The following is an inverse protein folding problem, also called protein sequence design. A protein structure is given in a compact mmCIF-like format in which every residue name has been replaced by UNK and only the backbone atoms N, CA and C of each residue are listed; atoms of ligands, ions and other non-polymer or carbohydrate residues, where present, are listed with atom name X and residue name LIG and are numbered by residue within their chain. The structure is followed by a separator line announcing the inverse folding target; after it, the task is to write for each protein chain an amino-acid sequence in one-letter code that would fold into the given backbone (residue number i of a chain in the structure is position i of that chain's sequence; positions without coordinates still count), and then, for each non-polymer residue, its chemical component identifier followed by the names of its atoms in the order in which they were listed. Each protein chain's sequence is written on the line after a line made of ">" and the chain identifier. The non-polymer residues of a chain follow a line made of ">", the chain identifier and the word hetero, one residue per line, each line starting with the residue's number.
data_IF_287309781029
#
_entry.id   IF_287309781029
#
_cell.length_a   1.000
_cell.length_b   1.000
_cell.length_c   1.000
_cell.angle_alpha   90.00
_cell.angle_beta   90.00
_cell.angle_gamma   90.00
#
_symmetry.space_group_name_H-M   'P 1'
#
loop_
_entity.id
_entity.type
_entity.pdbx_description
1 polymer ?
#
# COMPACT_ATOMS: atom_id res chain seq x y z
N UNK A 1 -18.61 10.12 -18.64
CA UNK A 1 -17.19 9.92 -18.51
C UNK A 1 -16.80 9.89 -17.37
N UNK A 2 -17.00 8.87 -16.39
CA UNK A 2 -16.88 8.56 -15.00
C UNK A 2 -15.43 8.01 -14.87
N UNK A 3 -14.74 8.40 -13.49
CA UNK A 3 -13.26 8.12 -13.46
C UNK A 3 -12.70 6.86 -13.48
N UNK A 4 -14.31 5.75 -13.42
CA UNK A 4 -14.21 5.06 -13.69
C UNK A 4 -14.00 3.57 -14.97
N UNK A 5 -13.87 4.85 -16.22
CA UNK A 5 -14.49 4.25 -17.53
C UNK A 5 -12.65 4.17 -17.68
N UNK A 6 -12.03 4.62 -16.88
CA UNK A 6 -10.17 4.83 -17.06
C UNK A 6 -9.64 3.45 -16.70
N UNK A 7 -10.22 3.08 -15.54
CA UNK A 7 -9.60 1.97 -14.74
C UNK A 7 -10.41 0.21 -15.53
N UNK A 8 -11.18 0.81 -16.33
CA UNK A 8 -12.49 -0.16 -17.04
C UNK A 8 -11.63 -1.53 -17.90
N UNK A 9 -10.50 -0.86 -18.57
CA UNK A 9 -10.39 -0.80 -20.05
C UNK A 9 -9.13 -2.03 -20.40
N UNK A 10 -8.39 -2.02 -19.31
CA UNK A 10 -6.91 -3.10 -19.45
C UNK A 10 -6.75 -4.24 -18.58
N UNK A 11 -7.72 -4.38 -17.61
CA UNK A 11 -7.13 -5.33 -16.57
C UNK A 11 -8.44 -6.95 -17.27
N UNK A 12 -7.75 -7.54 -17.99
CA UNK A 12 -8.07 -9.67 -18.43
C UNK A 12 -7.63 -9.99 -17.27
N UNK A 13 -7.15 -9.43 -16.33
CA UNK A 13 -7.13 -10.84 -14.82
C UNK A 13 -8.23 -11.23 -14.21
N UNK A 14 -8.40 -12.47 -14.95
CA UNK A 14 -9.59 -13.33 -14.31
C UNK A 14 -9.55 -13.33 -12.74
N UNK A 15 -8.48 -12.99 -11.75
CA UNK A 15 -9.01 -12.64 -10.46
C UNK A 15 -9.52 -11.24 -10.44
N UNK A 16 -8.49 -10.17 -11.18
CA UNK A 16 -9.35 -8.63 -10.78
C UNK A 16 -10.68 -8.43 -11.51
N UNK A 17 -10.95 -9.39 -12.50
CA UNK A 17 -12.30 -9.51 -12.74
C UNK A 17 -13.63 -9.44 -12.00
N UNK A 18 -13.38 -10.51 -11.33
CA UNK A 18 -13.91 -11.11 -9.68
C UNK A 18 -13.75 -10.29 -9.44
N UNK A 19 -12.79 -9.32 -8.93
CA UNK A 19 -13.14 -8.31 -7.48
C UNK A 19 -13.72 -6.90 -8.44
N UNK A 20 -13.51 -6.94 -8.93
CA UNK A 20 -14.16 -5.89 -10.04
C UNK A 20 -15.62 -5.47 -9.98
N UNK A 21 -15.84 -6.95 -10.87
CA UNK A 21 -16.99 -7.47 -11.08
C UNK A 21 -18.32 -7.46 -10.28
N UNK A 22 -17.81 -7.78 -9.10
CA UNK A 22 -18.44 -7.76 -7.47
C UNK A 22 -18.34 -6.79 -6.87
N UNK A 23 -18.31 -5.67 -7.33
CA UNK A 23 -18.23 -3.97 -6.34
C UNK A 23 -19.53 -3.98 -5.40
N UNK A 24 -19.73 -5.31 -4.80
CA UNK A 24 -20.40 -5.32 -3.50
C UNK A 24 -19.98 -4.04 -2.96
N UNK A 25 -20.79 -3.13 -2.26
CA UNK A 25 -20.36 -2.29 -1.44
C UNK A 25 -20.23 -2.68 -0.37
N UNK A 26 -20.09 -3.97 0.25
CA UNK A 26 -19.39 -4.49 1.21
C UNK A 26 -18.23 -4.66 1.15
N UNK A 27 -17.04 -4.52 0.65
CA UNK A 27 -15.55 -4.51 0.37
C UNK A 27 -15.25 -3.34 0.68
N UNK A 28 -15.69 -2.23 -0.29
CA UNK A 28 -14.69 -1.07 -0.60
C UNK A 28 -14.22 -0.30 0.27
N UNK A 29 -14.35 -0.43 1.89
CA UNK A 29 -13.38 0.12 2.77
C UNK A 29 -12.21 -0.95 3.04
N UNK A 30 -12.04 -2.15 3.03
CA UNK A 30 -10.88 -2.84 3.06
C UNK A 30 -9.89 -3.12 1.70
N UNK A 31 -10.61 -2.88 0.64
CA UNK A 31 -9.81 -2.99 -0.27
C UNK A 31 -9.42 -1.38 -0.67
N UNK A 32 -10.03 -0.26 -0.25
CA UNK A 32 -9.10 0.87 -0.21
C UNK A 32 -7.97 1.22 0.81
N UNK A 33 -8.69 0.61 2.40
CA UNK A 33 -7.46 0.50 3.08
C UNK A 33 -6.09 -0.24 2.98
N UNK A 34 -6.18 -1.61 1.87
CA UNK A 34 -5.17 -2.18 1.59
C UNK A 34 -4.46 -1.59 0.21
N UNK A 35 -4.99 -0.88 -0.69
CA UNK A 35 -4.96 0.05 -2.06
C UNK A 35 -3.64 0.93 -1.02
N UNK A 36 -4.54 1.89 -0.37
CA UNK A 36 -3.65 3.18 0.38
C UNK A 36 -2.54 2.24 1.09
N UNK A 37 -2.38 1.74 2.16
CA UNK A 37 -0.96 1.12 2.34
C UNK A 37 -0.20 0.18 1.64
N UNK A 38 -0.39 -0.33 0.28
CA UNK A 38 0.44 -0.75 -0.80
C UNK A 38 1.09 0.11 -1.60
N UNK A 39 0.20 1.46 -1.88
CA UNK A 39 0.62 2.49 -2.28
C UNK A 39 1.30 3.18 -1.74
N UNK A 40 1.47 3.31 -0.39
CA UNK A 40 2.14 4.17 0.31
C UNK A 40 3.75 3.61 0.73
N UNK A 41 3.32 2.55 1.07
CA UNK A 41 4.84 1.59 0.70
C UNK A 41 5.38 1.82 -0.77
N UNK A 42 5.06 1.32 -1.55
CA UNK A 42 5.41 1.37 -3.18
C UNK A 42 5.95 2.47 -3.82
N UNK A 43 5.37 3.88 -3.02
CA UNK A 43 5.67 5.43 -3.49
C UNK A 43 6.48 5.76 -2.24
N UNK A 44 7.13 5.12 -1.80
CA UNK A 44 8.02 5.54 -0.26
C UNK A 44 9.18 5.06 -1.07
N UNK A 45 9.25 3.33 -0.96
CA UNK A 45 10.55 2.67 -1.26
C UNK A 45 10.60 3.20 -3.20
N UNK A 46 9.99 3.40 -4.09
CA UNK A 46 10.10 4.62 -5.42
C UNK A 46 11.19 5.54 -5.21
N UNK A 47 11.23 6.10 -4.01
CA UNK A 47 12.08 7.45 -3.71
C UNK A 47 13.50 7.04 -3.40
N UNK A 48 13.35 5.63 -2.82
CA UNK A 48 14.78 5.42 -2.61
C UNK A 48 15.63 4.93 -3.56
N UNK A 49 17.14 5.57 -3.13
CA UNK A 49 18.22 5.61 -4.31
C UNK A 49 18.57 3.63 -4.05
N UNK A 50 18.86 3.30 -4.83
CA UNK A 50 19.50 1.43 -5.15
C UNK A 50 20.96 2.16 -5.33
N UNK A 51 21.77 2.19 -3.90
CA UNK A 51 23.30 2.58 -4.33
C UNK A 51 23.91 1.34 -4.51
N UNK A 52 25.28 0.89 -5.73
CA UNK A 52 25.91 0.17 -5.99
C UNK A 52 27.42 0.23 -5.18
N UNK A 53 28.02 -0.84 -4.74
CA UNK A 53 28.94 -0.28 -4.20
C UNK A 53 29.74 -0.88 -4.92
N UNK A 54 31.19 -1.07 -5.24
CA UNK A 54 32.25 -1.97 -5.72
C UNK A 54 33.31 -1.85 -4.87
N UNK A 55 33.90 -3.00 -4.72
CA UNK A 55 35.30 -2.71 -3.94
C UNK A 55 34.96 -1.77 -2.58
N UNK A 56 33.68 -2.21 -2.38
CA UNK A 56 33.82 -0.91 -0.68
C UNK A 56 33.11 0.58 -1.33
N UNK A 57 33.35 0.66 -2.33
CA UNK A 57 33.24 2.22 -2.85
C UNK A 57 31.71 2.43 -4.05
N UNK A 58 31.09 3.31 -3.34
CA UNK A 58 29.39 3.39 -4.47
C UNK A 58 30.29 4.11 -5.74
N UNK A 59 29.60 3.45 -6.72
CA UNK A 59 29.31 3.30 -8.33
C UNK A 59 28.32 3.35 -8.82
N UNK A 60 28.31 4.35 -9.72
CA UNK A 60 27.16 4.84 -10.56
C UNK A 60 27.38 3.88 -12.14
N UNK A 61 27.47 2.66 -12.17
CA UNK A 61 27.90 1.57 -13.23
C UNK A 61 25.98 1.59 -13.59
N UNK A 62 26.31 0.88 -15.02
CA UNK A 62 25.06 0.13 -15.66
C UNK A 62 23.90 -0.69 -15.16
N UNK A 63 24.64 -1.55 -13.45
CA UNK A 63 23.59 -1.91 -12.96
C UNK A 63 22.67 -1.15 -11.85
N UNK A 64 23.41 0.46 -11.22
CA UNK A 64 22.87 1.34 -11.19
C UNK A 64 21.82 2.54 -12.02
N UNK A 65 22.40 2.35 -13.29
CA UNK A 65 21.36 2.49 -14.21
C UNK A 65 19.98 2.23 -14.44
N UNK A 66 20.35 1.01 -14.30
CA UNK A 66 19.08 0.39 -14.30
C UNK A 66 17.74 0.08 -13.10
N UNK A 67 18.83 -0.62 -12.03
CA UNK A 67 17.62 -0.05 -11.12
C UNK A 67 17.15 1.09 -10.65
N UNK A 68 17.49 2.09 -11.73
CA UNK A 68 17.12 3.85 -10.29
C UNK A 68 16.71 4.25 -11.66
N UNK A 69 16.74 4.25 -12.97
CA UNK A 69 16.81 5.09 -14.25
C UNK A 69 15.85 4.40 -14.82
N UNK A 70 16.42 3.32 -15.55
CA UNK A 70 15.71 2.13 -16.86
C UNK A 70 16.13 0.91 -16.93
N UNK A 71 15.09 0.21 -16.14
CA UNK A 71 14.88 -1.52 -15.97
C UNK A 71 15.00 -1.84 -17.45
N UNK A 72 14.17 -1.13 -18.16
CA UNK A 72 13.56 -1.69 -19.45
C UNK A 72 13.50 -0.89 -20.61
N UNK A 73 13.00 -0.49 -21.65
CA UNK A 73 12.54 0.29 -22.50
C UNK A 73 10.77 0.92 -22.07
N UNK A 74 10.47 -0.06 -21.44
CA UNK A 74 8.88 0.53 -21.09
C UNK A 74 8.97 0.90 -19.47
N UNK A 75 9.74 0.83 -18.88
CA UNK A 75 9.54 1.29 -17.38
C UNK A 75 10.39 2.07 -17.30
N UNK A 76 10.04 3.04 -16.23
CA UNK A 76 11.33 3.73 -15.09
C UNK A 76 11.37 3.55 -13.79
N UNK A 77 12.27 3.65 -13.16
CA UNK A 77 13.29 3.60 -11.73
C UNK A 77 12.15 2.99 -10.86
N UNK A 78 10.99 4.01 -10.45
CA UNK A 78 9.84 3.94 -9.85
C UNK A 78 8.96 3.27 -10.40
N UNK A 79 8.40 3.12 -11.52
CA UNK A 79 7.51 1.92 -11.78
C UNK A 79 7.99 0.59 -11.75
N UNK A 80 9.24 0.48 -11.94
CA UNK A 80 9.76 -0.79 -11.79
C UNK A 80 9.91 -0.74 -10.38
N UNK A 81 9.81 -0.28 -9.54
CA UNK A 81 10.13 -0.72 -7.95
C UNK A 81 8.69 -0.74 -7.04
N UNK A 82 7.36 -0.14 -7.69
CA UNK A 82 6.17 0.07 -7.72
C UNK A 82 5.42 -1.60 -8.36
N UNK A 83 5.90 -1.96 -9.24
CA UNK A 83 5.33 -3.37 -9.74
C UNK A 83 5.98 -4.30 -8.78
N UNK A 84 7.15 -4.12 -8.14
CA UNK A 84 7.70 -5.56 -7.54
C UNK A 84 6.96 -5.07 -6.47
N UNK A 85 6.98 -3.83 -5.13
CA UNK A 85 6.50 -3.96 -4.32
C UNK A 85 4.52 -4.20 -4.47
N UNK A 86 3.74 -3.83 -5.60
CA UNK A 86 2.65 -4.19 -5.57
C UNK A 86 2.27 -5.84 -5.56
N UNK A 87 3.50 -6.76 -6.89
CA UNK A 87 3.45 -8.00 -6.59
C UNK A 87 3.86 -8.94 -5.27
N UNK A 88 4.76 -8.35 -4.74
CA UNK A 88 5.04 -8.63 -2.86
C UNK A 88 4.19 -8.90 -2.06
N UNK A 89 2.72 -7.79 -2.12
CA UNK A 89 2.50 -7.82 -0.96
C UNK A 89 0.70 -8.38 -1.62
N UNK A 90 0.50 -8.39 -3.25
CA UNK A 90 -1.03 -8.67 -3.54
C UNK A 90 -0.67 -10.10 -4.16
N UNK A 91 0.44 -10.93 -4.56
CA UNK A 91 0.62 -12.11 -4.75
C UNK A 91 1.59 -13.03 -3.67
N UNK A 92 2.34 -12.24 -2.55
CA UNK A 92 2.76 -12.80 -1.82
C UNK A 92 4.59 -13.07 -2.23
N UNK A 93 4.66 -12.94 -3.59
CA UNK A 93 5.92 -12.81 -3.79
C UNK A 93 6.13 -11.84 -5.53
N UNK A 94 7.54 -11.47 -5.56
CA UNK A 94 7.83 -10.71 -6.54
C UNK A 94 8.80 -11.77 -7.23
N UNK A 95 8.69 -11.54 -8.85
CA UNK A 95 10.21 -12.17 -9.41
C UNK A 95 10.29 -11.14 -10.69
N UNK A 96 11.73 -10.91 -10.60
CA UNK A 96 12.12 -10.66 -11.05
C UNK A 96 13.00 -10.94 -12.46
N UNK A 97 13.11 -10.89 -13.36
CA UNK A 97 13.77 -12.11 -14.61
C UNK A 97 14.85 -10.55 -15.62
N UNK A 98 16.31 -11.84 -15.76
CA UNK A 98 16.76 -10.38 -16.43
C UNK A 98 16.75 -11.10 -18.12
N UNK A 99 16.39 -10.72 -19.09
CA UNK A 99 15.95 -11.03 -20.45
C UNK A 99 17.24 -9.86 -21.23
N UNK A 100 17.82 -10.09 -21.85
CA UNK A 100 18.99 -9.02 -23.51
C UNK A 100 19.07 -7.67 -21.73
N UNK A 101 19.76 -8.17 -20.89
CA UNK A 101 20.32 -7.14 -20.02
C UNK A 101 19.21 -6.16 -19.24
N UNK A 102 18.14 -6.50 -19.88
CA UNK A 102 17.09 -5.84 -19.31
C UNK A 102 16.16 -6.62 -18.02
N UNK A 103 15.75 -5.48 -16.95
CA UNK A 103 15.00 -6.55 -16.07
C UNK A 103 13.50 -5.86 -16.31
N UNK A 104 12.61 -7.27 -15.92
CA UNK A 104 11.42 -7.10 -16.48
C UNK A 104 10.84 -8.28 -15.02
N UNK A 105 9.38 -7.49 -14.36
CA UNK A 105 8.88 -7.66 -13.17
C UNK A 105 7.97 -8.95 -13.77
N UNK A 106 7.99 -9.92 -13.31
CA UNK A 106 6.88 -10.98 -14.05
C UNK A 106 5.42 -10.90 -13.63
N UNK A 107 4.72 -11.35 -14.07
CA UNK A 107 2.49 -11.12 -13.76
C UNK A 107 2.59 -12.22 -13.42
N UNK A 108 2.74 -13.37 -13.29
CA UNK A 108 2.62 -14.66 -12.73
C UNK A 108 3.69 -15.65 -13.68
N UNK A 109 3.92 -16.68 -12.87
CA UNK A 109 5.14 -17.62 -13.05
C UNK A 109 4.36 -18.67 -12.10
N UNK A 110 4.87 -19.96 -12.27
CA UNK A 110 5.28 -21.35 -11.96
C UNK A 110 6.46 -21.40 -11.31
N UNK A 111 6.91 -22.24 -10.17
CA UNK A 111 7.89 -22.83 -9.43
C UNK A 111 7.76 -23.99 -9.22
N UNK A 112 8.83 -24.80 -9.98
CA UNK A 112 9.17 -26.16 -9.45
C UNK A 112 10.37 -25.85 -8.19
N UNK A 113 10.29 -26.63 -7.16
CA UNK A 113 10.51 -26.47 -5.71
C UNK A 113 11.76 -27.95 -5.91
N UNK A 114 12.66 -27.48 -5.62
CA UNK A 114 13.83 -28.27 -5.59
C UNK A 114 14.78 -28.11 -4.17
N UNK A 115 15.04 -29.72 -3.96
CA UNK A 115 15.47 -29.32 -2.21
C UNK A 115 17.04 -29.06 -1.89
N UNK A 116 17.28 -29.31 -2.84
CA UNK A 116 19.02 -29.51 -2.88
C UNK A 116 19.70 -28.72 -4.38
N UNK A 117 18.76 -28.42 -5.00
CA UNK A 117 19.05 -27.57 -5.93
C UNK A 117 18.30 -26.27 -6.75
N UNK A 118 18.89 -25.48 -7.19
CA UNK A 118 18.22 -23.94 -7.54
C UNK A 118 16.64 -24.23 -7.94
N UNK A 119 15.72 -23.84 -7.29
CA UNK A 119 14.35 -23.71 -7.96
C UNK A 119 14.62 -23.44 -9.22
N UNK A 120 13.68 -23.98 -10.15
CA UNK A 120 12.83 -23.32 -11.71
C UNK A 120 11.86 -22.74 -11.72
N UNK A 121 11.43 -21.90 -12.31
CA UNK A 121 10.64 -20.49 -12.67
C UNK A 121 10.58 -20.76 -14.26
N UNK A 122 8.66 -21.53 -14.36
CA UNK A 122 8.66 -21.53 -15.96
C UNK A 122 7.31 -20.77 -15.98
N UNK A 123 6.71 -20.78 -17.01
CA UNK A 123 5.11 -20.41 -17.25
C UNK A 123 5.40 -19.03 -17.08
N UNK A 124 6.74 -18.44 -17.03
CA UNK A 124 6.56 -16.67 -17.25
C UNK A 124 5.88 -15.84 -18.28
N UNK A 125 5.18 -15.06 -17.01
CA UNK A 125 4.19 -14.01 -18.02
C UNK A 125 4.67 -12.41 -17.64
N UNK A 126 5.29 -11.82 -18.50
CA UNK A 126 6.18 -10.65 -18.56
C UNK A 126 4.45 -9.67 -19.54
N UNK A 127 4.27 -8.85 -18.67
CA UNK A 127 3.64 -7.82 -20.12
C UNK A 127 2.27 -7.98 -20.03
N UNK A 128 1.94 -9.73 -19.68
CA UNK A 128 0.44 -10.45 -19.98
C UNK A 128 0.80 -10.95 -21.08
N UNK A 129 1.98 -11.46 -21.63
CA UNK A 129 2.50 -12.59 -22.65
C UNK A 129 3.21 -13.52 -21.38
N UNK A 130 2.94 -14.97 -22.18
CA UNK A 130 3.76 -15.82 -21.93
C UNK A 130 4.74 -15.87 -22.89
N UNK A 131 5.81 -15.74 -21.87
CA UNK A 131 7.29 -15.85 -22.43
C UNK A 131 8.15 -16.90 -23.25
N UNK A 132 7.81 -18.11 -23.08
CA UNK A 132 8.30 -19.59 -23.46
C UNK A 132 9.42 -19.61 -22.30
N UNK A 133 9.87 -18.38 -21.84
CA UNK A 133 11.17 -18.87 -21.09
C UNK A 133 11.16 -19.32 -19.93
N UNK A 134 12.42 -20.28 -19.03
CA UNK A 134 12.60 -21.05 -18.17
C UNK A 134 14.02 -20.03 -17.27
N UNK A 135 13.84 -19.95 -15.95
CA UNK A 135 14.87 -19.47 -15.47
C UNK A 135 14.78 -20.13 -14.50
N UNK A 136 16.47 -20.19 -13.57
CA UNK A 136 16.51 -20.93 -12.32
C UNK A 136 16.40 -19.48 -11.17
N UNK A 137 16.05 -19.66 -10.10
CA UNK A 137 16.50 -18.99 -8.59
C UNK A 137 18.12 -18.35 -8.95
N UNK A 138 19.03 -19.08 -9.26
CA UNK A 138 20.19 -18.72 -9.52
C UNK A 138 20.22 -16.86 -10.45
N UNK A 139 19.07 -17.32 -11.39
CA UNK A 139 19.32 -15.74 -12.40
C UNK A 139 18.67 -15.06 -12.36
N UNK A 140 17.48 -15.09 -11.23
CA UNK A 140 16.48 -13.72 -11.00
C UNK A 140 16.41 -13.48 -9.69
N UNK A 141 15.95 -12.68 -9.31
CA UNK A 141 15.54 -11.47 -8.24
C UNK A 141 14.03 -12.11 -7.47
N UNK A 142 14.01 -13.00 -6.89
CA UNK A 142 13.09 -13.53 -5.97
C UNK A 142 12.37 -13.04 -4.76
N UNK A 143 11.48 -11.74 -5.04
CA UNK A 143 11.22 -10.89 -3.79
C UNK A 143 9.95 -12.08 -3.14
N UNK A 144 10.05 -12.59 -1.75
CA UNK A 144 9.45 -13.51 -0.83
C UNK A 144 8.92 -13.04 0.24
N UNK A 145 7.41 -13.11 0.54
CA UNK A 145 6.69 -12.29 1.62
C UNK A 145 6.95 -13.62 2.44
N UNK A 146 8.22 -13.69 3.73
CA UNK A 146 7.94 -14.77 4.36
C UNK A 146 7.44 -15.16 5.67
N UNK A 147 6.36 -14.15 5.71
CA UNK A 147 5.22 -14.39 6.28
C UNK A 147 4.29 -13.94 5.81
N UNK A 148 4.28 -15.97 5.26
CA UNK A 148 2.43 -16.08 4.98
C UNK A 148 1.28 -15.92 5.80
N UNK A 149 1.20 -15.37 7.01
CA UNK A 149 0.20 -15.02 7.76
C UNK A 149 -0.29 -13.35 7.61
N UNK A 150 0.92 -12.69 6.88
CA UNK A 150 0.43 -11.31 6.47
C UNK A 150 -1.00 -11.42 5.07
N UNK A 151 -0.51 -12.19 4.29
CA UNK A 151 -1.34 -12.49 3.32
C UNK A 151 -2.61 -12.84 3.67
N UNK A 152 -2.73 -14.38 4.68
CA UNK A 152 -3.92 -14.84 5.77
C UNK A 152 -4.49 -14.25 6.15
N UNK A 153 -3.98 -13.50 7.19
CA UNK A 153 -4.56 -12.20 7.36
C UNK A 153 -5.55 -11.57 6.95
N UNK A 154 -4.24 -10.87 5.96
CA UNK A 154 -5.03 -10.04 4.89
C UNK A 154 -6.89 -10.57 4.04
N UNK A 155 -6.08 -11.84 4.19
CA UNK A 155 -7.50 -13.03 3.52
C UNK A 155 -8.34 -12.90 4.62
N UNK A 156 -8.11 -13.28 5.12
CA UNK A 156 -9.44 -13.86 7.28
C UNK A 156 -9.73 -12.51 6.78
N UNK A 157 -8.86 -11.34 7.51
CA UNK A 157 -9.77 -9.58 7.58
C UNK A 157 -10.81 -9.38 6.32
N UNK A 158 -10.49 -9.70 5.29
CA UNK A 158 -11.21 -9.79 3.87
C UNK A 158 -12.52 -10.50 3.87
N UNK A 159 -12.52 -11.72 4.15
CA UNK A 159 -13.43 -12.34 4.31
C UNK A 159 -14.81 -12.45 5.51
N UNK A 160 -13.98 -12.28 6.77
CA UNK A 160 -15.16 -12.16 8.51
C UNK A 160 -15.24 -10.59 8.32
N UNK A 161 -14.63 -9.87 7.91
CA UNK A 161 -14.54 -8.13 8.22
C UNK A 161 -15.66 -7.89 7.42
N UNK A 162 -15.47 -8.24 6.32
CA UNK A 162 -16.70 -7.87 5.24
C UNK A 162 -17.76 -8.56 5.23
N UNK A 163 -18.49 -9.96 5.54
CA UNK A 163 -19.58 -10.33 6.16
C UNK A 163 -20.11 -9.59 6.90
N UNK A 164 -19.50 -8.98 8.34
CA UNK A 164 -19.79 -8.04 9.76
C UNK A 164 -19.89 -6.83 8.79
N UNK A 165 -19.12 -6.20 8.20
CA UNK A 165 -19.75 -4.47 7.47
C UNK A 165 -20.83 -5.30 6.56
N UNK A 166 -20.88 -6.13 5.87
CA UNK A 166 -22.14 -6.50 5.14
C UNK A 166 -23.57 -6.43 6.27
N UNK A 167 -23.40 -7.65 7.24
CA UNK A 167 -24.20 -7.31 7.93
C UNK A 167 -25.27 -5.95 8.45
N UNK A 168 -23.91 -5.62 8.96
CA UNK A 168 -24.37 -3.72 9.72
C UNK A 168 -24.65 -2.49 8.47
N UNK A 169 -24.19 -2.73 7.43
CA UNK A 169 -24.87 -1.83 6.65
C UNK A 169 -26.30 -2.32 6.31
N UNK A 170 -26.31 -3.45 5.86
CA UNK A 170 -28.30 -4.17 5.89
C UNK A 170 -29.03 -3.57 7.17
N UNK A 171 -28.69 -3.46 7.94
CA UNK A 171 -29.17 -3.73 9.58
C UNK A 171 -29.21 -2.44 9.21
N UNK A 172 -28.29 -1.55 9.31
CA UNK A 172 -28.45 0.12 9.06
C UNK A 172 -29.89 0.62 7.97
N UNK A 173 -29.51 0.03 6.68
CA UNK A 173 -30.65 0.24 5.69
C UNK A 173 -32.04 -0.46 6.56
N UNK A 174 -32.02 -1.70 6.72
CA UNK A 174 -33.49 -1.88 7.44
C UNK A 174 -33.56 -1.18 8.55
N UNK A 175 -33.37 -0.81 9.21
CA UNK A 175 -33.60 0.58 10.58
C UNK A 175 -33.87 1.92 10.53
N UNK A 176 -33.19 2.20 9.23
CA UNK A 176 -33.21 3.59 8.63
C UNK A 176 -34.11 3.43 7.27
N UNK A 177 -34.54 2.00 6.81
CA UNK A 177 -35.43 2.48 5.51
C UNK A 177 -37.03 2.84 6.19
N UNK A 178 -37.75 3.55 5.71
CA UNK A 178 -39.11 3.82 6.10
C UNK A 178 -40.12 2.81 5.39
N UNK A 179 -40.68 2.66 6.44
CA UNK A 179 -41.85 1.51 6.47
C UNK A 179 -43.07 2.24 6.70
N UNK A 180 -44.18 1.82 5.29
CA UNK A 180 -45.44 1.97 5.60
C UNK A 180 -46.26 1.08 5.89
N UNK A 181 -47.22 1.45 6.42
CA UNK A 181 -48.56 0.18 6.43
C UNK A 181 -49.61 1.36 5.15
N UNK A 182 -50.02 0.35 4.71
CA UNK A 182 -51.01 -0.15 3.53
C UNK A 182 -52.25 0.09 4.62
N UNK A 183 -53.30 0.88 5.00
CA UNK A 183 -54.69 0.40 5.45
C UNK A 183 -55.36 0.73 3.93
N UNK A 184 -56.08 -0.67 4.13
CA UNK A 184 -57.12 -0.98 3.01
C UNK A 184 -58.53 -1.13 3.09
N UNK A 185 -59.67 -0.23 3.22
CA UNK A 185 -61.20 -0.70 3.34
C UNK A 185 -62.08 -1.14 2.44
N UNK A 186 -62.42 -2.31 3.17
CA UNK A 186 -63.53 -2.87 1.93
C UNK A 186 -62.39 -3.95 1.26
N UNK A 187 -61.17 -4.72 1.34
CA UNK A 187 -60.34 -5.49 0.87
C UNK A 187 -61.69 -6.32 0.11
N UNK A 188 -61.64 -6.91 -1.14
CA UNK A 188 -62.38 -7.46 -1.89
C UNK A 188 -61.65 -8.80 -2.96
N UNK A 189 -61.20 -9.77 -1.79
CA UNK A 189 -60.58 -10.93 -1.64
C UNK A 189 -60.77 -12.13 -3.12
N UNK A 190 -62.22 -12.06 -3.73
CA UNK A 190 -63.04 -12.54 -4.94
C UNK A 190 -63.08 -11.78 -5.87
N UNK A 191 -62.87 -10.95 -5.90
CA UNK A 191 -62.79 -9.65 -6.90
C UNK A 191 -61.64 -9.65 -7.65
N UNK A 192 -61.79 -10.19 -9.42
CA UNK A 192 -60.45 -10.31 -9.56
C UNK A 192 -59.99 -8.82 -10.59
N UNK A 193 -60.95 -7.80 -10.93
CA UNK A 193 -60.70 -6.47 -11.15
C UNK A 193 -60.58 -5.40 -10.11
N UNK A 194 -60.54 -6.03 -9.02
CA UNK A 194 -59.86 -5.25 -7.72
C UNK A 194 -58.26 -5.85 -7.49
N UNK A 195 -58.26 -6.91 -7.57
CA UNK A 195 -56.95 -7.96 -7.72
C UNK A 195 -55.94 -6.98 -8.60
N UNK A 196 -56.40 -6.96 -9.42
CA UNK A 196 -55.67 -6.30 -10.92
C UNK A 196 -55.03 -4.56 -10.45
N UNK A 197 -56.28 -4.03 -9.68
CA UNK A 197 -55.98 -2.52 -9.19
C UNK A 197 -55.41 -2.53 -7.99
N UNK A 198 -55.34 -3.54 -7.33
CA UNK A 198 -54.35 -3.39 -6.62
C UNK A 198 -53.25 -3.96 -7.13
N UNK A 199 -52.71 -4.57 -7.68
CA UNK A 199 -51.39 -5.48 -8.26
C UNK A 199 -50.63 -4.27 -8.81
N UNK A 200 -51.43 -3.78 -9.87
CA UNK A 200 -51.09 -1.96 -10.38
C UNK A 200 -50.88 -1.26 -9.52
N UNK A 201 -51.26 -0.68 -8.45
CA UNK A 201 -51.22 -0.12 -7.64
C UNK A 201 -50.05 -0.33 -7.10
N UNK A 202 -49.91 -1.46 -6.55
CA UNK A 202 -48.82 -1.55 -5.48
C UNK A 202 -47.42 -1.79 -6.34
N UNK A 203 -47.62 -2.02 -7.48
CA UNK A 203 -46.31 -2.58 -8.23
C UNK A 203 -45.62 -1.44 -8.99
N UNK A 204 -46.29 -0.51 -9.14
CA UNK A 204 -46.44 0.42 -10.34
C UNK A 204 -46.32 1.93 -9.62
N UNK A 205 -47.52 2.33 -8.81
CA UNK A 205 -47.68 3.56 -8.48
C UNK A 205 -47.09 3.86 -6.90
N UNK A 206 -47.31 2.81 -6.09
CA UNK A 206 -46.60 3.44 -5.09
C UNK A 206 -45.25 2.77 -4.77
N UNK A 207 -44.71 2.15 -5.87
CA UNK A 207 -43.42 1.82 -6.09
C UNK A 207 -42.24 3.00 -6.49
N UNK A 208 -42.98 3.40 -7.69
CA UNK A 208 -42.73 4.69 -7.90
C UNK A 208 -42.65 5.66 -7.20
N UNK A 209 -43.41 6.25 -6.22
CA UNK A 209 -43.47 6.74 -5.32
C UNK A 209 -42.41 6.70 -4.30
N UNK A 210 -42.07 5.58 -3.64
CA UNK A 210 -40.98 5.38 -2.83
C UNK A 210 -39.77 5.67 -3.15
N UNK A 211 -39.45 5.02 -4.21
CA UNK A 211 -38.11 5.47 -5.54
C UNK A 211 -37.80 6.83 -5.82
N UNK A 212 -38.95 7.57 -5.86
CA UNK A 212 -38.62 8.16 -6.79
C UNK A 212 -38.27 9.65 -5.17
N UNK A 213 -37.47 10.69 -5.34
CA UNK A 213 -37.62 12.11 -4.43
C UNK A 213 -38.80 13.02 -5.12
N UNK A 214 -39.06 12.81 -5.93
CA UNK A 214 -39.85 13.83 -6.33
C UNK A 214 -41.31 13.33 -6.97
N UNK A 215 -42.48 12.15 -6.60
CA UNK A 215 -43.27 11.67 -6.66
C UNK A 215 -44.91 12.10 -5.90
N UNK A 216 -45.78 12.38 -7.13
CA UNK A 216 -47.14 12.45 -6.35
C UNK A 216 -47.95 10.93 -6.16
N UNK A 217 -48.27 10.79 -5.30
CA UNK A 217 -49.08 9.74 -4.49
C UNK A 217 -50.48 10.28 -4.96
N UNK A 218 -51.11 9.33 -5.39
CA UNK A 218 -52.37 9.39 -6.01
C UNK A 218 -53.15 8.65 -4.98
N UNK A 219 -53.94 9.17 -3.84
CA UNK A 219 -54.92 8.72 -2.93
C UNK A 219 -56.40 8.55 -3.01
N UNK A 220 -56.43 7.13 -3.07
CA UNK A 220 -57.77 6.26 -3.46
C UNK A 220 -58.45 6.27 -2.12
N UNK A 221 -59.87 6.46 -2.67
CA UNK A 221 -60.87 6.10 -1.46
C UNK A 221 -60.79 4.88 -1.34
N UNK A 222 -60.21 4.89 0.44
CA UNK A 222 -60.36 3.35 1.06
C UNK A 222 -58.81 3.03 0.71
N UNK A 223 -58.01 3.45 0.47
CA UNK A 223 -56.54 3.33 0.69
C UNK A 223 -55.41 4.29 1.35
N UNK A 224 -55.27 4.28 2.14
CA UNK A 224 -54.50 4.85 3.43
C UNK A 224 -53.14 4.46 3.97
N UNK A 225 -52.11 5.10 3.12
CA UNK A 225 -50.96 5.22 3.73
C UNK A 225 -50.00 6.07 4.64
N UNK A 226 -50.04 5.00 5.85
CA UNK A 226 -49.33 5.67 7.41
C UNK A 226 -47.77 4.92 7.31
N UNK A 227 -47.23 5.85 7.48
CA UNK A 227 -45.69 5.88 7.65
C UNK A 227 -45.78 4.71 9.35
N UNK A 228 -45.67 3.78 9.10
CA UNK A 228 -45.10 2.75 10.10
C UNK A 228 -43.94 3.07 11.36
N UNK A 229 -44.32 3.98 12.27
CA UNK A 229 -43.53 4.10 13.24
C UNK A 229 -43.36 2.97 14.15
N UNK A 230 -42.28 2.51 14.38
CA UNK A 230 -42.24 1.71 15.08
C UNK A 230 -41.17 2.18 16.44
N UNK A 231 -42.80 1.98 17.18
CA UNK A 231 -42.75 2.24 19.01
C UNK A 231 -41.84 1.33 19.73
N UNK A 232 -40.36 1.97 19.93
CA UNK A 232 -39.69 0.84 20.57
C UNK A 232 -38.16 2.18 20.58
N UNK A 233 -37.61 1.87 21.88
CA UNK A 233 -36.35 2.29 21.46
C UNK A 233 -35.00 1.64 20.69
N UNK A 234 -35.44 1.96 18.92
CA UNK A 234 -34.57 1.38 18.35
C UNK A 234 -32.97 2.64 18.41
N UNK A 235 -32.12 2.10 19.27
CA UNK A 235 -31.02 2.95 19.22
C UNK A 235 -30.30 2.72 17.73
N UNK A 236 -31.03 3.99 16.90
CA UNK A 236 -30.53 3.79 15.45
C UNK A 236 -28.97 3.80 15.42
N UNK A 237 -28.75 2.54 14.43
CA UNK A 237 -27.26 2.61 14.29
C UNK A 237 -27.10 3.79 13.47
N UNK A 238 -26.20 4.49 14.24
CA UNK A 238 -25.77 6.19 14.12
C UNK A 238 -24.74 6.19 12.93
N UNK A 239 -25.02 7.09 12.66
CA UNK A 239 -23.59 7.14 11.50
C UNK A 239 -22.52 6.63 12.12
N UNK A 240 -22.14 7.30 13.29
CA UNK A 240 -21.21 6.66 14.24
C UNK A 240 -20.57 4.97 14.02
N UNK A 241 -21.43 4.14 13.82
CA UNK A 241 -21.08 2.57 14.05
C UNK A 241 -20.32 2.65 12.42
N UNK A 242 -21.54 3.27 11.72
CA UNK A 242 -19.94 3.38 10.07
C UNK A 242 -19.10 3.88 10.04
N UNK A 243 -18.85 4.74 10.76
CA UNK A 243 -17.54 5.59 11.15
C UNK A 243 -16.71 4.85 11.91
N UNK A 244 -16.70 4.08 12.61
CA UNK A 244 -15.87 3.15 13.63
C UNK A 244 -15.87 1.94 13.23
N UNK A 245 -16.68 1.06 12.35
CA UNK A 245 -15.82 0.12 11.58
C UNK A 245 -15.39 0.40 10.46
N UNK A 246 -15.20 1.84 9.61
CA UNK A 246 -14.04 2.20 8.86
C UNK A 246 -12.94 2.54 9.52
N UNK A 247 -13.05 2.72 10.28
CA UNK A 247 -11.75 3.55 11.57
C UNK A 247 -10.88 1.90 12.06
N UNK A 248 -11.80 0.90 12.71
CA UNK A 248 -11.41 -0.30 12.60
C UNK A 248 -11.16 -1.16 11.73
N UNK A 249 -11.61 -1.09 10.30
CA UNK A 249 -10.75 -1.60 9.06
C UNK A 249 -9.53 -0.70 8.93
N UNK A 250 -9.02 0.45 8.99
CA UNK A 250 -8.02 1.00 8.69
C UNK A 250 -6.77 0.49 9.60
N UNK A 251 -7.29 0.73 11.14
CA UNK A 251 -6.89 0.03 12.21
C UNK A 251 -5.75 -1.22 11.83
N UNK A 252 -6.97 -2.19 12.01
CA UNK A 252 -6.31 -3.91 11.57
C UNK A 252 -5.37 -4.16 10.47
N UNK A 253 -5.48 -3.10 9.21
CA UNK A 253 -4.83 -2.66 7.79
C UNK A 253 -3.21 -2.49 8.43
N UNK A 254 -3.21 -1.09 9.12
CA UNK A 254 -2.29 -0.22 9.80
C UNK A 254 -1.61 -1.11 10.01
N UNK A 255 -2.20 -2.06 11.50
CA UNK A 255 -1.20 -2.96 12.12
C UNK A 255 -0.58 -4.38 11.39
N UNK A 256 -1.05 -4.63 10.35
CA UNK A 256 -0.81 -6.34 9.51
C UNK A 256 0.51 -5.29 8.90
N UNK A 257 0.44 -4.58 8.20
CA UNK A 257 1.28 -3.32 7.41
C UNK A 257 2.47 -2.58 8.45
N UNK A 258 2.13 -2.36 9.60
CA UNK A 258 2.97 -1.94 10.25
C UNK A 258 3.03 -0.60 9.71
N UNK A 259 1.98 0.10 9.76
CA UNK A 259 2.13 1.52 9.13
C UNK A 259 1.31 2.62 10.54
N UNK A 260 1.94 3.51 10.75
CA UNK A 260 1.11 3.88 11.65
C UNK A 260 -0.61 4.18 11.16
N UNK A 261 -0.97 4.61 11.91
CA UNK A 261 -2.82 4.58 11.54
C UNK A 261 -2.94 6.17 11.54
N UNK A 262 -2.03 6.89 11.78
CA UNK A 262 -2.16 8.49 11.43
C UNK A 262 -1.87 8.89 9.67
N UNK A 263 -0.93 7.72 9.57
CA UNK A 263 -0.24 8.09 8.76
C UNK A 263 -1.62 7.43 7.26
N UNK A 264 -2.37 6.41 7.69
CA UNK A 264 -2.74 5.61 6.83
C UNK A 264 -4.30 6.40 6.92
N UNK A 265 -4.75 6.92 7.97
CA UNK A 265 -6.16 8.08 7.41
C UNK A 265 -5.82 9.16 7.52
N UNK A 266 -4.73 9.96 7.08
CA UNK A 266 -4.25 11.21 7.14
C UNK A 266 -4.56 12.31 8.51
N UNK A 267 -4.63 11.84 9.17
CA UNK A 267 -4.43 12.70 10.36
C UNK A 267 -4.01 12.67 11.26
N UNK A 268 -2.80 13.71 10.41
CA UNK A 268 -1.36 13.53 11.02
C UNK A 268 -0.83 15.13 12.19
N UNK A 269 -0.89 14.38 13.22
CA UNK A 269 0.06 15.62 14.11
C UNK A 269 1.51 14.83 14.92
N UNK A 270 2.61 15.99 14.41
CA UNK A 270 3.89 15.04 14.55
C UNK A 270 4.61 14.45 13.31
N UNK A 271 3.87 14.99 11.62
CA UNK A 271 4.85 14.35 11.10
C UNK A 271 6.08 13.61 11.06
N UNK A 272 6.91 14.16 11.73
CA UNK A 272 8.27 13.67 11.56
C UNK A 272 8.40 12.29 12.71
N UNK A 273 8.07 12.36 13.76
CA UNK A 273 7.90 11.00 14.75
C UNK A 273 7.60 10.04 14.37
N UNK A 274 5.88 10.08 13.66
CA UNK A 274 5.23 9.27 12.68
C UNK A 274 5.64 8.64 11.65
N UNK A 275 6.80 9.27 10.58
CA UNK A 275 7.09 8.98 10.02
C UNK A 275 8.82 8.23 10.16
N UNK A 276 9.49 8.70 10.64
CA UNK A 276 10.47 8.02 11.62
C UNK A 276 9.95 6.39 11.93
N UNK A 277 8.69 6.85 12.91
CA UNK A 277 8.09 5.14 12.86
C UNK A 277 7.95 4.46 11.84
N UNK A 278 7.08 4.88 10.91
CA UNK A 278 6.61 4.24 9.87
C UNK A 278 8.53 3.75 9.02
N UNK A 279 9.15 4.46 8.62
CA UNK A 279 10.65 4.11 8.32
C UNK A 279 11.19 2.84 8.70
N UNK A 280 11.00 2.88 10.06
CA UNK A 280 12.16 2.11 10.98
C UNK A 280 11.07 0.33 11.20
N UNK A 281 10.05 0.76 11.38
CA UNK A 281 9.02 -0.49 11.69
C UNK A 281 8.32 -1.19 10.20
N UNK A 282 8.27 -0.57 8.39
CA UNK A 282 7.65 -1.01 7.85
C UNK A 282 8.68 -0.71 6.48
N UNK A 283 9.35 0.49 6.24
CA UNK A 283 10.06 0.60 5.35
C UNK A 283 11.73 0.02 4.87
N UNK A 284 12.32 0.35 6.29
CA UNK A 284 13.65 -0.15 6.49
C UNK A 284 13.28 -2.03 5.87
N UNK A 285 12.53 -3.05 7.15
CA UNK A 285 12.85 -3.97 6.68
C UNK A 285 12.61 -4.98 5.42
N UNK A 286 12.02 -3.39 4.24
CA UNK A 286 11.44 -4.19 2.73
C UNK A 286 12.78 -3.84 2.55
N UNK A 287 13.40 -2.68 2.44
CA UNK A 287 14.52 -1.79 1.85
C UNK A 287 15.68 -3.13 2.33
N UNK A 288 15.65 -4.03 3.51
CA UNK A 288 16.67 -4.39 3.63
C UNK A 288 16.68 -5.66 2.85
N UNK A 289 15.24 -6.70 2.99
CA UNK A 289 15.07 -7.63 2.33
C UNK A 289 15.53 -7.14 0.31
N UNK A 290 14.74 -6.35 0.20
CA UNK A 290 15.45 -5.75 -1.71
C UNK A 290 16.72 -6.01 -1.53
N UNK A 291 17.41 -4.85 -0.86
CA UNK A 291 19.47 -4.76 -0.66
C UNK A 291 19.83 -6.41 -0.74
N UNK A 292 19.51 -7.31 0.46
CA UNK A 292 19.76 -8.88 0.52
C UNK A 292 19.41 -9.53 -0.52
N UNK A 293 18.30 -9.90 -1.18
CA UNK A 293 18.53 -10.57 -2.37
C UNK A 293 19.29 -10.15 -3.64
N UNK A 294 19.05 -8.76 -4.16
CA UNK A 294 19.97 -8.20 -4.99
C UNK A 294 21.40 -7.89 -4.80
N UNK A 295 22.31 -8.27 -3.69
CA UNK A 295 23.40 -8.47 -3.37
C UNK A 295 23.79 -10.00 -3.01
N UNK A 296 23.02 -10.96 -2.48
CA UNK A 296 23.06 -11.99 -2.56
C UNK A 296 23.08 -12.56 -4.70
N UNK A 297 22.39 -11.82 -5.40
CA UNK A 297 22.77 -12.32 -6.84
C UNK A 297 23.82 -12.08 -7.87
N UNK A 298 24.19 -10.28 -7.43
CA UNK A 298 24.58 -9.75 -8.17
C UNK A 298 26.34 -10.01 -7.70
N UNK A 299 26.46 -10.44 -6.11
CA UNK A 299 28.12 -10.40 -5.40
C UNK A 299 28.12 -11.96 -5.32
N UNK A 300 29.41 -12.19 -5.60
CA UNK A 300 30.07 -13.56 -5.05
C UNK A 300 30.79 -13.82 -3.72
N UNK A 301 30.92 -14.74 -2.95
CA UNK A 301 31.68 -14.46 -1.50
C UNK A 301 32.64 -13.92 -1.58
N UNK A 302 33.49 -13.87 -2.72
CA UNK A 302 34.57 -13.37 -2.72
C UNK A 302 35.02 -11.56 -2.86
N UNK A 303 33.89 -11.44 -4.10
CA UNK A 303 33.51 -9.63 -3.88
C UNK A 303 32.73 -8.79 -2.91
N UNK A 304 31.59 -10.01 -2.31
CA UNK A 304 30.91 -9.61 -0.92
C UNK A 304 32.33 -9.34 -0.14
N UNK A 305 32.99 -9.66 0.20
CA UNK A 305 34.14 -10.16 1.15
C UNK A 305 34.73 -8.47 0.92
N UNK A 306 35.10 -8.07 -0.36
CA UNK A 306 35.94 -7.12 -0.49
C UNK A 306 35.04 -5.77 -0.24
N UNK A 307 33.74 -5.13 -0.01
CA UNK A 307 32.69 -4.63 0.17
C UNK A 307 31.40 -4.44 -0.66
N UNK A 308 31.40 -5.42 -1.82
CA UNK A 308 30.19 -5.35 -3.23
C UNK A 308 29.36 -5.49 -2.26
N UNK A 309 28.04 -4.39 -2.70
CA UNK A 309 26.47 -5.05 -2.46
C UNK A 309 26.12 -3.80 -2.63
N UNK A 310 24.30 -3.84 -2.75
CA UNK A 310 24.18 -3.49 -3.56
C UNK A 310 22.57 -3.27 -2.38
N UNK A 311 22.82 -1.82 -2.09
CA UNK A 311 21.45 -1.02 -0.82
C UNK A 311 20.16 -0.16 -1.55
N UNK A 312 18.99 -0.42 -0.72
CA UNK A 312 18.47 0.69 -0.97
C UNK A 312 18.39 1.41 0.42
N UNK A 313 19.01 2.95 -0.41
CA UNK A 313 18.94 3.94 0.40
C UNK A 313 18.07 4.89 1.14
N UNK A 314 17.29 4.19 2.26
CA UNK A 314 16.22 4.96 2.91
C UNK A 314 16.31 6.65 3.85
N UNK A 315 17.88 7.03 3.34
CA UNK A 315 18.26 8.01 4.02
C UNK A 315 17.33 9.31 3.14
N UNK A 316 17.16 9.43 2.63
CA UNK A 316 16.39 10.17 1.40
C UNK A 316 15.39 10.69 1.35
N UNK A 317 14.20 9.71 2.27
CA UNK A 317 13.44 9.96 2.11
C UNK A 317 12.58 11.48 3.11
N UNK A 318 13.23 11.25 4.07
CA UNK A 318 12.95 12.46 4.83
C UNK A 318 13.30 13.69 4.34
N UNK A 319 12.53 14.77 3.89
CA UNK A 319 12.28 15.59 3.83
C UNK A 319 12.95 16.81 4.82
N UNK A 320 14.45 17.07 4.76
CA UNK A 320 15.39 17.45 5.53
C UNK A 320 15.01 19.34 5.64
N UNK A 321 14.81 19.84 6.60
CA UNK A 321 14.51 21.08 6.75
C UNK A 321 15.63 21.64 6.78
N UNK A 322 16.75 22.57 6.10
CA UNK A 322 18.03 22.88 5.78
C UNK A 322 17.56 23.47 7.05
N UNK A 323 16.89 24.96 7.49
CA UNK A 323 17.09 25.17 8.29
C UNK A 323 16.60 24.87 9.56
N UNK A 324 15.98 23.65 9.89
CA UNK A 324 15.99 22.92 11.37
C UNK A 324 17.49 22.51 11.72
N UNK A 325 18.26 21.73 10.53
CA UNK A 325 19.60 21.33 10.11
C UNK A 325 20.80 22.24 10.56
N UNK A 326 20.77 23.24 10.37
CA UNK A 326 21.82 24.27 10.38
C UNK A 326 22.43 23.93 12.33
N UNK A 327 22.04 24.08 13.19
CA UNK A 327 22.23 23.05 14.51
C UNK A 327 23.70 22.00 14.51
N UNK A 328 22.73 20.59 13.83
CA UNK A 328 23.09 19.24 13.82
C UNK A 328 24.37 19.54 12.77
N UNK A 329 24.16 20.41 11.74
CA UNK A 329 25.46 20.53 10.70
C UNK A 329 26.46 20.85 11.31
N UNK A 330 26.16 22.05 11.98
CA UNK A 330 27.36 22.67 13.41
C UNK A 330 28.09 21.45 13.59
N UNK A 331 27.29 20.70 14.94
CA UNK A 331 27.93 20.05 15.39
C UNK A 331 28.48 18.27 14.67
N UNK A 332 28.29 18.42 13.47
CA UNK A 332 28.53 17.18 12.87
C UNK A 332 30.19 17.73 12.35
N UNK A 333 30.19 18.78 12.29
CA UNK A 333 31.09 19.43 11.50
C UNK A 333 32.28 19.31 12.26
N UNK A 334 32.02 20.36 13.59
CA UNK A 334 32.65 20.67 15.05
C UNK A 334 33.44 19.60 15.44
N UNK A 335 32.51 18.48 15.56
CA UNK A 335 32.99 16.99 16.32
C UNK A 335 33.69 16.15 14.81
N UNK A 336 33.97 16.73 14.03
CA UNK A 336 35.05 15.88 13.23
C UNK A 336 34.90 14.82 12.21
N UNK A 337 33.37 14.53 12.83
CA UNK A 337 32.36 13.09 12.24
C UNK A 337 32.48 13.66 10.78
N UNK A 338 31.87 14.91 10.41
CA UNK A 338 31.69 14.90 8.65
C UNK A 338 32.82 16.06 8.30
N UNK A 339 33.03 16.05 6.66
CA UNK A 339 33.14 17.09 6.47
C UNK A 339 32.50 18.05 5.67
N UNK A 340 32.98 18.93 5.08
CA UNK A 340 32.06 20.08 4.59
C UNK A 340 31.58 19.83 3.67
N UNK A 341 32.31 18.99 2.56
CA UNK A 341 31.91 18.33 1.42
C UNK A 341 30.87 17.30 1.48
N UNK A 342 31.30 16.00 2.33
CA UNK A 342 30.54 15.47 3.13
C UNK A 342 28.31 15.97 3.24
N UNK A 343 28.82 16.82 4.13
CA UNK A 343 27.24 17.62 4.32
C UNK A 343 27.10 18.21 3.32
N UNK A 344 27.16 18.92 2.62
CA UNK A 344 26.44 19.08 1.09
C UNK A 344 26.55 18.52 0.40
N UNK A 345 27.09 17.33 0.28
CA UNK A 345 26.35 16.40 -1.09
C UNK A 345 25.26 15.31 0.18
N UNK A 346 25.26 15.04 1.45
CA UNK A 346 24.52 14.76 2.14
C UNK A 346 22.85 15.66 1.94
N UNK A 347 23.04 16.69 1.97
CA UNK A 347 21.87 17.89 1.95
C UNK A 347 21.58 18.38 0.12
N UNK A 348 22.35 17.48 -0.75
CA UNK A 348 21.92 17.71 -2.37
C UNK A 348 22.65 18.81 -2.58
N UNK A 349 23.75 19.89 -2.17
CA UNK A 349 24.55 20.25 -2.46
C UNK A 349 25.45 20.30 -3.74
N UNK A 350 26.47 20.95 -4.25
CA UNK A 350 27.71 20.28 -4.97
C UNK A 350 28.68 20.52 -4.07
N UNK A 351 29.82 19.78 -4.01
CA UNK A 351 30.81 19.59 -3.39
C UNK A 351 32.01 21.32 -3.79
N UNK A 352 32.39 21.89 -2.86
CA UNK A 352 33.03 22.67 -3.66
C UNK A 352 34.71 22.46 -3.43
N UNK A 353 34.95 21.18 -3.46
CA UNK A 353 36.67 20.26 -3.86
C UNK A 353 37.59 21.41 -3.26
N UNK A 354 37.53 21.92 -2.18
CA UNK A 354 38.81 22.60 -1.87
C UNK A 354 39.38 21.89 -0.89
N UNK A 355 40.46 21.69 -0.63
CA UNK A 355 41.48 21.38 0.50
C UNK A 355 40.47 21.65 1.62
N UNK A 356 39.86 23.18 1.71
CA UNK A 356 39.79 23.56 3.35
C UNK A 356 38.46 22.87 3.41
N UNK A 357 37.44 22.42 2.33
CA UNK A 357 36.28 21.93 2.70
C UNK A 357 36.00 20.34 2.58
N UNK A 358 37.26 19.81 2.00
CA UNK A 358 37.32 17.94 2.18
C UNK A 358 38.18 17.62 3.98
N UNK A 359 38.46 18.59 4.68
CA UNK A 359 39.39 18.65 5.99
C UNK A 359 38.12 18.24 6.76
N UNK A 360 38.02 17.34 7.77
CA UNK A 360 37.65 17.20 9.04
C UNK A 360 37.90 18.07 10.31
N UNK A 361 37.23 18.67 10.94
CA UNK A 361 37.58 19.67 12.05
C UNK A 361 37.09 19.26 13.68
N UNK A 362 37.71 19.56 14.30
CA UNK A 362 37.76 19.37 16.08
C UNK A 362 38.06 20.47 16.30
N UNK A 363 36.44 20.74 17.21
CA UNK A 363 36.62 22.09 18.28
C UNK A 363 37.81 21.50 19.45
N UNK A 364 38.34 22.65 19.72
CA UNK A 364 39.59 22.90 20.92
C UNK A 364 39.30 22.40 21.96
N UNK A 365 37.45 21.80 22.32
CA UNK A 365 37.22 21.43 23.58
C UNK A 365 37.38 19.93 23.72
N UNK A 366 37.89 18.92 22.47
CA UNK A 366 38.04 17.85 22.87
C UNK A 366 39.80 17.88 23.00
N UNK A 367 40.16 17.74 24.01
CA UNK A 367 41.21 17.24 25.11
C UNK A 367 41.90 15.70 24.68
N UNK A 368 42.67 15.32 24.60
CA UNK A 368 43.03 13.84 24.72
C UNK A 368 43.46 13.52 26.11
N UNK A 369 42.25 12.46 26.98
CA UNK A 369 42.31 12.17 28.09
C UNK A 369 43.99 11.17 28.28
N UNK A 370 44.69 11.95 29.06
CA UNK A 370 46.10 11.44 28.87
C UNK A 370 45.70 10.24 30.20
N UNK A 371 45.88 9.17 30.11
CA UNK A 371 46.15 8.23 31.57
C UNK A 371 45.98 7.97 32.80
N UNK A 372 46.22 9.65 33.36
CA UNK A 372 47.21 10.16 34.09
C UNK A 372 45.24 10.86 34.57
N UNK A 373 44.72 11.17 34.28
CA UNK A 373 43.02 12.30 34.35
C UNK A 373 42.30 11.14 35.49
N UNK A 374 42.34 10.46 35.02
CA UNK A 374 40.96 9.12 35.70
C UNK A 374 41.56 9.24 37.10
N UNK A 375 42.45 9.43 38.25
CA UNK A 375 42.24 9.07 39.08
C UNK A 375 42.11 10.58 39.97
N UNK A 376 41.58 11.44 39.58
CA UNK A 376 41.19 12.16 40.48
C UNK A 376 39.42 12.70 40.21
N UNK A 377 38.52 12.01 40.51
CA UNK A 377 37.04 12.20 41.16
C UNK A 377 36.84 11.54 42.13
#
# INVERSE_FOLDING_TARGET
>A
MGLFDFLGKKVTDSRFTTVVGTFDEKTCFLDLAIHIAVSLIANTLSKCEIKVFDDGKEVKNEMYYKLNISPNANQNGSQFMNAIIEKYFYDGEALVIENNKNFYVCDSFATEIEVFKPNKFTSLVVEKTLTGLERYSTDCFHFKLDNKNIKKIVEFVYVEYGKLISASIQNYKRKNGKKYKLNIENYQAGNSEFLKLYDSFIKNQLKSFLENDNAIYPQFKGFNLEEFKQDGNVNSASNSDIIAMRKDTFEIVAQAFKIPLSLLMGNINNINDIFKVYLTTCIEPIADMISEELTRKTSTFTRWKKGDKIKVDTSNITHVDIFEVGDYVDKMISSGTLSIDEVREKLDFEKLNTEFSSKHFITKNFTDLKEGDIQNE
#
